data_IF_370698939885
#
_entry.id   IF_370698939885
#
_cell.length_a   1.000
_cell.length_b   1.000
_cell.length_c   1.000
_cell.angle_alpha   90.00
_cell.angle_beta   90.00
_cell.angle_gamma   90.00
#
_symmetry.space_group_name_H-M   'P 1'
#
loop_
_entity.id
_entity.type
_entity.pdbx_description
1 polymer ?
#
# COMPACT_ATOMS: atom_id res chain seq x y z
N UNK A 1 4.53 8.07 -16.08
CA UNK A 1 4.78 7.90 -14.68
C UNK A 1 6.35 8.04 -14.42
N UNK A 2 6.41 8.83 -13.65
CA UNK A 2 7.85 10.05 -13.15
C UNK A 2 8.09 9.45 -11.80
N UNK A 3 9.13 9.37 -11.94
CA UNK A 3 10.18 8.98 -10.21
C UNK A 3 11.26 10.36 -10.25
N UNK A 4 11.12 11.00 -9.14
CA UNK A 4 12.38 12.01 -8.72
C UNK A 4 12.90 11.81 -7.56
N UNK A 5 14.06 11.82 -7.16
CA UNK A 5 15.04 11.91 -6.23
C UNK A 5 16.02 13.00 -6.29
N UNK A 6 16.30 13.49 -5.28
CA UNK A 6 17.47 14.45 -4.97
C UNK A 6 18.69 13.98 -4.77
N UNK A 7 19.97 14.17 -5.42
CA UNK A 7 21.10 13.35 -5.51
C UNK A 7 22.03 14.09 -4.58
N UNK A 8 21.61 15.58 -3.61
CA UNK A 8 22.73 16.12 -2.55
C UNK A 8 22.82 15.62 -1.81
N UNK A 9 23.94 15.82 -1.12
CA UNK A 9 24.35 14.71 -0.06
C UNK A 9 23.45 15.54 1.32
N UNK A 10 22.64 15.11 1.89
CA UNK A 10 22.05 15.27 3.38
C UNK A 10 23.27 16.12 4.34
N UNK A 11 22.53 17.36 4.80
CA UNK A 11 23.48 17.23 6.10
C UNK A 11 23.30 16.77 7.75
N UNK A 12 21.65 16.26 8.08
CA UNK A 12 21.73 15.31 8.97
C UNK A 12 22.16 13.94 8.69
N UNK A 13 21.90 12.86 7.59
CA UNK A 13 22.63 11.78 7.78
C UNK A 13 23.98 11.34 7.00
N UNK A 14 24.41 12.72 6.35
CA UNK A 14 25.67 12.85 5.70
C UNK A 14 25.39 12.06 4.58
N UNK A 15 24.26 11.11 4.00
CA UNK A 15 24.74 10.49 2.56
C UNK A 15 23.52 11.17 1.73
N UNK A 16 23.16 10.91 0.55
CA UNK A 16 22.35 10.99 -0.46
C UNK A 16 20.81 10.13 -0.01
N UNK A 17 19.92 10.77 0.10
CA UNK A 17 18.23 10.20 -0.08
C UNK A 17 18.45 8.73 0.15
N UNK A 18 17.91 7.90 0.58
CA UNK A 18 17.05 6.85 0.06
C UNK A 18 15.52 6.25 -0.12
N UNK A 19 15.29 6.47 -1.13
CA UNK A 19 13.77 6.87 -1.93
C UNK A 19 12.73 5.92 -0.89
N UNK A 20 11.84 6.86 -0.32
CA UNK A 20 10.36 4.96 0.12
C UNK A 20 10.16 4.41 -1.06
N UNK A 21 10.48 3.15 -0.46
CA UNK A 21 9.70 1.71 -0.75
C UNK A 21 8.39 1.37 0.01
N UNK A 22 7.66 0.74 -1.51
CA UNK A 22 6.26 -0.09 -0.91
C UNK A 22 6.19 -1.45 -1.32
N UNK A 23 5.55 -2.13 -0.32
CA UNK A 23 5.50 -3.91 -0.67
C UNK A 23 3.93 -3.77 -1.13
N UNK A 24 3.13 -2.86 -1.72
CA UNK A 24 2.06 -2.96 -2.36
C UNK A 24 1.70 -4.18 -2.86
N UNK A 25 0.61 -4.73 -2.93
CA UNK A 25 0.27 -5.73 -4.16
C UNK A 25 -0.35 -5.52 -5.18
N UNK A 26 -0.05 -5.99 -6.08
CA UNK A 26 -0.40 -4.96 -7.88
C UNK A 26 -1.75 -5.53 -7.85
N UNK A 27 -2.61 -6.21 -7.09
CA UNK A 27 -4.14 -6.37 -7.33
C UNK A 27 -4.47 -6.26 -5.84
N UNK A 28 -5.56 -5.41 -5.37
CA UNK A 28 -6.65 -5.78 -4.61
C UNK A 28 -7.98 -6.44 -5.17
N UNK A 29 -8.50 -6.81 -4.11
CA UNK A 29 -9.99 -7.08 -4.35
C UNK A 29 -10.99 -6.78 -3.14
N UNK A 30 -11.83 -6.10 -3.67
CA UNK A 30 -13.17 -5.73 -2.98
C UNK A 30 -13.87 -6.29 -3.30
N UNK A 31 -15.16 -6.38 -2.07
CA UNK A 31 -16.63 -7.05 -2.89
C UNK A 31 -17.22 -5.31 -2.92
N UNK A 32 -18.16 -5.75 -3.88
CA UNK A 32 -19.09 -4.96 -4.06
C UNK A 32 -20.00 -4.89 -3.23
N UNK A 33 -20.49 -3.27 -2.25
CA UNK A 33 -21.57 -2.63 -1.24
C UNK A 33 -20.95 -3.10 -0.28
N UNK A 34 -19.12 -2.53 -0.16
CA UNK A 34 -18.64 -2.87 1.40
C UNK A 34 -17.69 -1.55 1.38
N UNK A 35 -17.08 -1.37 2.16
CA UNK A 35 -16.30 -0.16 3.03
C UNK A 35 -14.81 -0.57 3.28
N UNK A 36 -14.00 -0.01 2.62
CA UNK A 36 -12.70 -0.82 2.62
C UNK A 36 -11.95 0.90 3.14
N UNK A 37 -10.91 0.39 3.90
CA UNK A 37 -10.05 1.44 4.53
C UNK A 37 -8.37 0.36 4.31
N UNK A 38 -7.65 1.02 3.43
CA UNK A 38 -6.50 0.04 2.40
C UNK A 38 -5.00 1.11 2.43
N UNK A 39 -5.11 0.52 3.54
CA UNK A 39 -2.89 1.31 4.38
C UNK A 39 -1.88 1.02 3.00
N UNK A 40 -1.90 1.93 2.52
CA UNK A 40 -0.56 1.76 1.35
C UNK A 40 0.67 1.22 2.39
N UNK A 41 1.28 -0.12 2.48
CA UNK A 41 2.62 -0.55 3.21
C UNK A 41 3.72 0.57 2.41
N UNK A 42 4.51 1.56 3.78
CA UNK A 42 5.74 2.45 2.90
C UNK A 42 6.31 2.46 4.17
N UNK A 43 7.77 2.58 3.39
CA UNK A 43 9.01 2.50 4.63
C UNK A 43 9.48 2.93 3.99
N UNK A 44 10.96 3.25 4.78
CA UNK A 44 11.97 4.50 4.29
C UNK A 44 12.99 4.53 5.27
N UNK A 45 13.96 3.90 5.06
CA UNK A 45 15.54 3.95 5.26
C UNK A 45 16.34 5.35 5.96
N UNK A 46 15.88 6.17 6.19
CA UNK A 46 16.71 7.47 6.57
C UNK A 46 16.04 7.81 7.83
N UNK A 47 14.47 7.23 7.64
CA UNK A 47 13.60 7.49 8.87
C UNK A 47 12.87 8.90 8.54
N UNK A 48 12.82 9.09 7.38
CA UNK A 48 11.84 10.41 6.76
C UNK A 48 10.39 10.81 7.08
N UNK A 49 9.88 11.17 7.33
CA UNK A 49 8.03 11.55 7.49
C UNK A 49 7.92 11.08 6.07
N UNK A 50 7.16 10.42 5.56
CA UNK A 50 6.62 9.17 4.43
C UNK A 50 5.12 9.84 4.01
N UNK A 51 4.62 10.23 3.20
CA UNK A 51 3.29 10.94 3.05
C UNK A 51 3.17 10.67 1.36
N UNK A 52 1.76 10.45 1.11
CA UNK A 52 1.07 10.00 -0.11
C UNK A 52 0.32 10.74 -0.32
N UNK A 53 0.33 10.74 -2.27
CA UNK A 53 -0.85 11.83 -2.56
C UNK A 53 -1.27 11.56 -4.07
N UNK A 54 -2.20 11.82 -4.24
CA UNK A 54 -2.59 11.14 -6.11
C UNK A 54 -1.63 11.50 -7.30
N UNK A 55 -1.36 10.73 -7.96
CA UNK A 55 -0.18 11.06 -8.98
C UNK A 55 -1.37 11.92 -10.25
N UNK A 56 -0.63 13.35 -10.49
CA UNK A 56 -0.97 14.18 -11.35
C UNK A 56 -0.59 13.72 -12.74
N UNK A 57 -1.84 14.47 -13.66
CA UNK A 57 -1.13 14.57 -15.13
C UNK A 57 -0.71 15.59 -15.55
N UNK A 58 -0.38 16.65 -14.88
CA UNK A 58 0.06 18.20 -14.68
C UNK A 58 1.20 18.19 -13.80
N UNK A 59 2.57 18.84 -13.89
CA UNK A 59 2.92 19.22 -15.04
C UNK A 59 3.61 18.21 -16.18
N UNK A 60 3.79 16.67 -15.34
CA UNK A 60 4.27 15.87 -16.01
C UNK A 60 3.47 14.52 -15.39
N UNK A 61 3.47 13.84 -16.95
CA UNK A 61 2.25 12.59 -16.76
C UNK A 61 2.84 11.54 -15.50
N UNK A 62 2.51 11.63 -14.10
CA UNK A 62 3.03 10.82 -13.41
C UNK A 62 1.86 9.73 -13.14
N UNK A 63 0.72 9.96 -13.54
CA UNK A 63 -0.26 8.63 -13.36
C UNK A 63 0.08 7.95 -14.95
N UNK A 64 0.49 8.25 -15.95
CA UNK A 64 0.86 7.47 -17.19
C UNK A 64 -0.87 7.28 -18.02
N UNK A 65 -1.48 8.19 -17.50
CA UNK A 65 -2.50 8.00 -18.43
C UNK A 65 -4.02 7.94 -17.67
N UNK A 66 -3.70 7.12 -16.07
CA UNK A 66 -4.99 6.86 -15.20
C UNK A 66 -4.96 7.54 -13.98
N UNK A 67 -5.20 8.74 -14.26
CA UNK A 67 -4.89 9.74 -12.90
C UNK A 67 -7.08 9.37 -12.43
N UNK A 68 -6.82 9.59 -11.15
CA UNK A 68 -7.93 9.49 -10.56
C UNK A 68 -9.01 8.68 -10.92
N UNK A 69 -8.97 7.26 -11.24
CA UNK A 69 -9.72 6.24 -12.14
C UNK A 69 -10.78 5.59 -11.07
N UNK A 70 -10.07 6.04 -9.42
CA UNK A 70 -11.20 5.38 -8.34
C UNK A 70 -12.12 6.39 -7.67
N UNK A 71 -13.04 6.95 -8.70
CA UNK A 71 -13.76 8.16 -8.23
C UNK A 71 -14.95 7.75 -7.19
N UNK A 72 -14.66 8.67 -6.47
CA UNK A 72 -15.54 8.35 -4.78
C UNK A 72 -14.66 8.12 -3.64
N UNK A 73 -12.99 7.65 -4.04
CA UNK A 73 -12.82 7.16 -3.30
C UNK A 73 -11.77 8.38 -2.49
N UNK A 74 -11.37 8.11 -1.11
CA UNK A 74 -10.76 9.64 -0.14
C UNK A 74 -9.35 8.80 0.37
N UNK A 75 -8.24 9.62 -0.44
CA UNK A 75 -6.50 9.52 0.43
C UNK A 75 -6.49 10.64 1.46
N UNK A 76 -6.12 9.73 2.54
CA UNK A 76 -5.65 10.19 3.97
C UNK A 76 -4.07 10.57 3.25
N UNK A 77 -3.30 11.44 2.98
CA UNK A 77 -2.39 11.72 2.75
C UNK A 77 -0.97 11.70 3.32
N UNK A 78 -1.37 11.85 4.68
CA UNK A 78 -0.20 12.09 5.90
C UNK A 78 -0.26 10.57 6.22
N UNK A 79 -1.51 9.60 6.75
CA UNK A 79 -1.51 8.44 7.08
C UNK A 79 -1.57 7.53 5.74
N UNK A 80 -1.50 7.53 4.52
CA UNK A 80 -1.11 6.52 3.26
C UNK A 80 -2.24 5.94 3.26
N UNK A 81 -3.74 6.15 3.26
CA UNK A 81 -5.08 5.31 4.03
C UNK A 81 -5.84 5.66 2.52
N UNK A 82 -5.98 4.59 1.55
CA UNK A 82 -7.05 4.61 0.57
C UNK A 82 -8.53 4.54 1.26
N UNK A 83 -9.38 5.37 1.56
CA UNK A 83 -10.71 4.66 1.87
C UNK A 83 -11.89 4.78 0.60
N UNK A 84 -12.44 3.41 0.73
CA UNK A 84 -13.53 3.65 -1.08
C UNK A 84 -14.32 2.85 -0.28
N UNK A 85 -15.85 3.20 -0.46
CA UNK A 85 -17.19 2.88 -0.39
C UNK A 85 -17.24 1.99 -1.68
N UNK A 86 -17.15 0.78 -1.67
CA UNK A 86 -17.57 -0.34 -2.93
C UNK A 86 -18.49 -0.08 -3.63
N UNK A 87 -19.79 0.87 -3.46
CA UNK A 87 -21.22 0.94 -4.16
C UNK A 87 -21.29 1.53 -5.44
N UNK A 88 -20.18 1.63 -6.33
CA UNK A 88 -20.33 2.24 -7.75
C UNK A 88 -20.44 0.85 -8.47
N UNK A 89 -19.84 1.07 -9.77
CA UNK A 89 -19.85 -0.02 -10.71
C UNK A 89 -18.86 -1.31 -9.87
N UNK A 90 -18.74 -2.80 -10.48
CA UNK A 90 -17.86 -3.38 -10.65
C UNK A 90 -16.96 -3.53 -11.80
N UNK A 91 -15.68 -3.97 -11.21
CA UNK A 91 -14.64 -4.14 -12.86
C UNK A 91 -13.58 -3.43 -12.15
N UNK A 92 -12.94 -2.97 -13.12
CA UNK A 92 -11.15 -2.89 -12.61
C UNK A 92 -11.26 -1.64 -12.44
N UNK A 93 -10.18 -0.69 -11.75
CA UNK A 93 -10.11 0.27 -11.51
C UNK A 93 -8.43 0.68 -11.13
N UNK A 94 -7.72 1.97 -12.13
CA UNK A 94 -6.33 1.74 -11.57
C UNK A 94 -6.19 3.13 -10.60
N UNK A 95 -5.28 2.41 -9.25
CA UNK A 95 -4.66 3.35 -8.35
C UNK A 95 -3.51 4.34 -9.05
N UNK A 96 -3.07 5.56 -8.95
CA UNK A 96 -1.73 5.86 -9.09
C UNK A 96 -1.32 6.68 -8.26
N UNK A 97 -0.07 6.53 -7.43
CA UNK A 97 -0.02 7.65 -5.86
C UNK A 97 1.17 7.85 -6.16
N UNK A 98 1.52 9.05 -6.00
CA UNK A 98 3.23 9.42 -5.66
C UNK A 98 3.38 9.20 -4.05
N UNK A 99 4.81 8.45 -3.39
CA UNK A 99 5.07 8.31 -2.51
C UNK A 99 6.01 8.67 -2.06
N UNK A 100 6.28 9.61 -1.21
CA UNK A 100 7.10 11.18 -1.17
C UNK A 100 7.61 10.73 0.51
N UNK A 101 9.14 11.46 0.48
CA UNK A 101 9.93 11.31 2.01
C UNK A 101 10.17 12.89 2.22
N UNK A 102 10.07 13.24 3.11
CA UNK A 102 10.11 14.38 3.57
C UNK A 102 10.86 14.54 5.35
N UNK A 103 11.64 15.21 5.01
CA UNK A 103 12.66 15.17 6.81
C UNK A 103 11.83 15.97 7.73
N UNK A 104 10.73 16.63 7.48
CA UNK A 104 9.93 16.72 8.70
C UNK A 104 8.49 16.94 8.13
N UNK A 105 7.43 16.70 9.20
CA UNK A 105 6.21 16.61 8.80
C UNK A 105 5.37 17.70 7.93
N UNK A 106 5.94 18.84 8.69
CA UNK A 106 5.51 20.17 7.76
C UNK A 106 6.22 20.96 6.47
N UNK A 107 7.18 19.88 6.37
CA UNK A 107 7.75 19.90 4.61
C UNK A 107 7.02 19.93 3.38
N UNK A 108 6.89 20.56 2.49
CA UNK A 108 6.29 20.70 1.37
C UNK A 108 7.08 19.95 -0.21
N UNK A 109 8.39 20.46 0.32
CA UNK A 109 9.05 19.70 -0.72
C UNK A 109 9.31 18.67 -0.48
N UNK A 110 9.56 17.31 -0.87
CA UNK A 110 9.83 16.10 -1.18
C UNK A 110 11.42 15.72 -0.87
N UNK A 111 12.23 14.94 -0.57
CA UNK A 111 13.32 14.47 -0.86
C UNK A 111 13.21 13.72 -2.10
N UNK A 112 12.38 12.93 -2.37
CA UNK A 112 12.06 12.56 -3.86
C UNK A 112 10.36 11.59 -4.14
N UNK A 113 10.02 11.24 -5.03
CA UNK A 113 8.53 11.04 -5.34
C UNK A 113 8.60 9.88 -6.32
N UNK A 114 8.30 8.91 -5.77
CA UNK A 114 8.00 7.24 -6.27
C UNK A 114 6.58 7.22 -6.70
N UNK A 115 7.00 6.90 -8.05
CA UNK A 115 5.55 6.38 -8.53
C UNK A 115 4.87 4.67 -7.96
N UNK A 116 3.86 4.91 -7.65
CA UNK A 116 2.80 3.49 -7.20
C UNK A 116 1.81 3.31 -8.06
N UNK A 117 1.68 2.19 -8.74
CA UNK A 117 0.46 1.70 -9.60
C UNK A 117 0.29 0.34 -8.46
N UNK A 118 -1.09 0.18 -8.28
CA UNK A 118 -1.77 -1.42 -8.78
C UNK A 118 -3.19 -1.06 -8.96
N UNK A 119 -3.68 -2.21 -9.13
CA UNK A 119 -5.62 -2.52 -9.30
C UNK A 119 -5.77 -2.90 -8.76
N UNK A 120 -7.20 -2.29 -8.45
CA UNK A 120 -8.47 -2.76 -7.55
C UNK A 120 -9.59 -3.28 -8.86
N UNK A 121 -9.71 -4.51 -8.06
CA UNK A 121 -10.89 -5.12 -8.73
C UNK A 121 -11.79 -5.45 -7.79
N UNK A 122 -12.99 -4.95 -7.92
CA UNK A 122 -14.41 -4.84 -7.28
C UNK A 122 -15.47 -6.10 -8.38
N UNK A 123 -15.91 -7.05 -7.10
CA UNK A 123 -16.60 -7.96 -7.53
C UNK A 123 -18.00 -8.46 -7.02
N UNK A 124 -18.81 -8.69 -7.13
CA UNK A 124 -19.75 -9.10 -5.97
C UNK A 124 -19.57 -10.36 -5.37
N UNK A 125 -19.75 -10.41 -3.76
CA UNK A 125 -19.50 -11.91 -3.15
C UNK A 125 -20.45 -12.20 -2.17
N UNK A 126 -20.87 -13.38 -2.27
CA UNK A 126 -22.16 -13.91 -0.84
C UNK A 126 -21.26 -13.23 0.13
N UNK A 127 -20.18 -13.69 0.47
CA UNK A 127 -19.40 -13.48 1.85
C UNK A 127 -20.16 -12.11 2.19
N UNK A 128 -20.24 -11.82 4.14
CA UNK A 128 -20.44 -10.77 4.71
C UNK A 128 -18.74 -9.70 4.40
N UNK A 129 -19.32 -8.74 4.48
CA UNK A 129 -18.30 -7.20 4.13
C UNK A 129 -17.12 -7.53 5.57
N UNK A 130 -17.65 -8.25 6.86
CA UNK A 130 -16.94 -8.51 7.89
C UNK A 130 -16.09 -9.52 8.18
N UNK A 131 -16.01 -10.35 6.45
CA UNK A 131 -15.28 -11.54 6.52
C UNK A 131 -14.08 -11.46 6.69
N UNK A 132 -13.31 -11.65 6.92
CA UNK A 132 -11.58 -11.71 6.96
C UNK A 132 -10.93 -12.81 6.43
N UNK A 133 -10.07 -13.32 6.31
CA UNK A 133 -9.45 -14.65 5.87
C UNK A 133 -9.00 -15.09 7.10
N UNK A 134 -9.28 -16.66 7.20
CA UNK A 134 -9.07 -17.51 8.78
C UNK A 134 -7.60 -17.85 8.66
N UNK A 135 -6.54 -17.16 9.64
CA UNK A 135 -5.22 -17.70 9.63
C UNK A 135 -5.88 -19.28 10.44
N UNK A 136 -5.17 -20.65 9.94
CA UNK A 136 -5.04 -22.20 10.33
C UNK A 136 -4.59 -22.02 11.62
N UNK A 137 -4.85 -22.63 12.60
CA UNK A 137 -4.77 -22.79 13.81
C UNK A 137 -2.95 -23.12 13.97
N UNK A 138 -2.77 -23.86 13.01
CA UNK A 138 -0.88 -24.25 12.79
C UNK A 138 0.25 -23.05 12.20
N UNK A 139 -0.38 -22.11 12.20
CA UNK A 139 0.54 -20.74 11.73
C UNK A 139 0.82 -20.07 12.75
N UNK A 140 2.42 -19.43 12.60
CA UNK A 140 2.68 -18.61 13.40
C UNK A 140 1.95 -17.40 13.56
N UNK A 141 1.51 -16.55 14.99
CA UNK A 141 0.85 -15.37 15.03
C UNK A 141 1.56 -14.74 14.99
N UNK A 142 1.16 -13.55 14.76
CA UNK A 142 1.49 -12.01 15.16
C UNK A 142 1.94 -12.10 16.50
N UNK A 143 3.24 -11.53 16.10
CA UNK A 143 3.87 -11.61 18.12
C UNK A 143 4.55 -12.73 18.20
N UNK A 144 4.57 -14.09 17.62
CA UNK A 144 5.07 -15.38 17.98
C UNK A 144 6.61 -15.12 18.22
N UNK A 145 7.27 -15.86 19.50
CA UNK A 145 8.78 -16.02 19.28
C UNK A 145 9.34 -17.39 18.60
N UNK A 146 10.09 -17.81 17.38
CA UNK A 146 10.73 -18.83 16.92
C UNK A 146 12.02 -18.39 17.31
N UNK A 147 13.22 -19.62 18.12
CA UNK A 147 14.10 -19.65 17.78
C UNK A 147 14.43 -20.73 16.99
N UNK A 148 15.44 -20.17 15.71
CA UNK A 148 16.18 -20.75 14.70
C UNK A 148 17.64 -21.04 15.00
N UNK A 149 17.82 -22.39 14.93
CA UNK A 149 19.35 -22.76 15.50
C UNK A 149 20.19 -21.81 14.13
N UNK A 150 21.70 -21.96 14.82
CA UNK A 150 22.72 -21.32 13.68
C UNK A 150 22.76 -22.08 11.94
N UNK A 151 23.13 -21.83 11.35
CA UNK A 151 23.20 -22.61 9.95
C UNK A 151 21.52 -23.56 9.73
N UNK A 152 21.14 -23.39 10.43
CA UNK A 152 19.38 -23.75 9.71
C UNK A 152 18.40 -22.98 8.89
N UNK A 153 17.65 -23.42 8.25
CA UNK A 153 16.90 -22.90 7.47
C UNK A 153 15.64 -23.28 7.94
N UNK A 154 14.79 -21.93 8.46
CA UNK A 154 13.51 -22.00 8.67
C UNK A 154 12.43 -22.10 7.25
N UNK A 155 11.40 -22.77 7.36
CA UNK A 155 10.74 -23.18 6.10
C UNK A 155 9.17 -22.83 6.85
N UNK A 156 8.48 -21.70 6.49
CA UNK A 156 6.61 -21.31 6.74
C UNK A 156 5.80 -21.43 5.43
N UNK A 157 4.84 -22.06 5.68
CA UNK A 157 3.61 -21.85 4.69
C UNK A 157 2.94 -20.68 5.67
N UNK A 158 2.64 -19.51 5.26
CA UNK A 158 1.51 -18.59 5.38
C UNK A 158 0.12 -19.25 4.92
N UNK A 159 -1.43 -19.66 5.27
CA UNK A 159 -2.37 -20.00 4.57
C UNK A 159 -3.13 -19.13 5.13
N UNK A 160 -4.04 -18.56 4.50
CA UNK A 160 -5.34 -18.03 4.76
C UNK A 160 -6.39 -18.73 4.06
N UNK A 161 -7.43 -19.21 4.32
CA UNK A 161 -8.28 -19.73 4.05
C UNK A 161 -9.86 -17.95 3.94
N UNK A 162 -10.94 -18.61 3.32
CA UNK A 162 -11.99 -17.57 2.84
C UNK A 162 -13.24 -17.74 4.22
N UNK A 163 -12.91 -17.06 4.91
CA UNK A 163 -14.07 -17.00 5.99
C UNK A 163 -15.66 -17.48 5.80
N UNK A 164 -15.62 -17.43 4.48
CA UNK A 164 -16.97 -17.73 4.35
C UNK A 164 -17.04 -19.36 4.13
N UNK A 165 -15.84 -19.91 4.41
CA UNK A 165 -15.60 -21.83 4.36
C UNK A 165 -15.49 -21.50 5.73
N UNK A 166 -17.17 -22.33 5.75
CA UNK A 166 -17.78 -23.30 6.84
C UNK A 166 -17.19 -24.33 6.82
N UNK A 167 -16.22 -25.45 7.53
CA UNK A 167 -15.83 -26.35 7.88
C UNK A 167 -17.44 -27.30 7.43
N UNK A 168 -17.00 -27.79 6.17
CA UNK A 168 -18.34 -29.06 6.20
C UNK A 168 -17.04 -30.20 5.76
#
# INVERSE_FOLDING_TARGET
MRTTANLTIRHDTGKINSSPISAMQPIVRFSHGCDYNLKIPVSDDDSDVVKCRWSTRTPNDECGGVCETLSGSFLDEISCVLSYNATRSMGWYAVALQIEDFQKSTDTIPFSSVSLQFLIFVSKSSAPCASRPVLPPNIITDGSVHHIPVNTIFNQSIIARSGDETLR
#
